data_IF_135614870479
#
_entry.id   IF_135614870479
#
_cell.length_a   1.000
_cell.length_b   1.000
_cell.length_c   1.000
_cell.angle_alpha   90.00
_cell.angle_beta   90.00
_cell.angle_gamma   90.00
#
_symmetry.space_group_name_H-M   'P 1'
#
loop_
_entity.id
_entity.type
_entity.pdbx_description
1 polymer ?
#
# COMPACT_ATOMS: atom_id res chain seq x y z
N UNK A 1 -0.19 2.02 -15.68
CA UNK A 1 -1.26 1.68 -15.14
C UNK A 1 -1.84 2.41 -14.02
N UNK A 2 -1.29 3.11 -13.44
CA UNK A 2 -1.25 3.11 -11.61
C UNK A 2 -2.47 5.06 -11.78
N UNK A 3 -1.62 6.04 -13.25
CA UNK A 3 -1.53 7.80 -13.06
C UNK A 3 -2.77 7.65 -13.34
N UNK A 4 -3.21 8.95 -12.30
CA UNK A 4 -4.51 9.09 -11.85
C UNK A 4 -5.96 8.21 -11.49
N UNK A 5 -5.36 7.09 -11.18
CA UNK A 5 -6.38 5.98 -10.58
C UNK A 5 -6.30 6.49 -9.14
N UNK A 6 -7.58 6.50 -8.59
CA UNK A 6 -7.67 5.73 -7.35
C UNK A 6 -8.55 4.50 -7.30
N UNK A 7 -7.53 3.59 -6.12
CA UNK A 7 -8.11 2.51 -5.57
C UNK A 7 -8.29 1.99 -4.03
N UNK A 8 -9.52 1.65 -4.05
CA UNK A 8 -9.50 0.67 -2.93
C UNK A 8 -9.00 -0.40 -2.19
N UNK A 9 -8.30 -0.92 -1.78
CA UNK A 9 -7.42 -1.74 -1.05
C UNK A 9 -8.22 -2.40 0.23
N UNK A 10 -8.36 -3.74 0.56
CA UNK A 10 -9.61 -3.95 1.65
C UNK A 10 -8.48 -5.49 2.22
N UNK A 11 -7.85 -5.27 3.14
CA UNK A 11 -6.81 -6.49 3.77
C UNK A 11 -7.63 -7.75 4.21
N UNK A 12 -7.15 -8.25 4.37
CA UNK A 12 -7.80 -9.52 5.37
C UNK A 12 -7.76 -9.26 6.88
N UNK A 13 -6.94 -8.12 7.15
CA UNK A 13 -6.59 -7.90 8.54
C UNK A 13 -8.07 -6.88 8.56
N UNK A 14 -9.10 -7.05 7.95
CA UNK A 14 -10.24 -5.69 8.11
C UNK A 14 -9.29 -4.22 8.31
N UNK A 15 -7.88 -4.18 7.75
CA UNK A 15 -7.70 -2.92 7.32
C UNK A 15 -7.86 -2.11 5.89
N UNK A 16 -8.80 -1.14 5.58
CA UNK A 16 -9.27 -0.37 4.41
C UNK A 16 -8.11 0.73 4.02
N UNK A 17 -7.87 0.66 2.85
CA UNK A 17 -6.64 2.10 2.34
C UNK A 17 -7.54 2.40 0.82
N UNK A 18 -7.38 3.77 0.81
CA UNK A 18 -8.16 4.57 -0.29
C UNK A 18 -6.50 4.90 -0.61
N UNK A 19 -5.62 4.34 -2.22
CA UNK A 19 -4.37 4.94 -2.72
C UNK A 19 -4.74 5.77 -3.77
N UNK A 20 -4.67 7.03 -4.09
CA UNK A 20 -4.72 7.78 -5.27
C UNK A 20 -3.02 7.95 -5.78
N UNK A 21 -3.34 7.49 -7.17
CA UNK A 21 -1.78 7.43 -7.63
C UNK A 21 -1.55 9.19 -8.66
N UNK A 22 -1.39 9.85 -7.90
CA UNK A 22 -0.84 11.38 -8.03
C UNK A 22 0.24 11.61 -9.44
N UNK A 23 0.13 12.70 -10.22
CA UNK A 23 0.99 12.95 -11.05
C UNK A 23 2.76 13.02 -10.30
N UNK A 24 3.44 12.34 -11.41
CA UNK A 24 4.91 12.21 -11.23
C UNK A 24 5.65 11.32 -9.78
N UNK A 25 4.75 10.47 -9.95
CA UNK A 25 5.43 9.18 -9.06
C UNK A 25 4.92 9.50 -7.94
N UNK A 26 4.02 9.68 -7.35
CA UNK A 26 3.28 10.06 -5.97
C UNK A 26 1.82 9.37 -6.07
N UNK A 27 2.25 9.31 -4.29
CA UNK A 27 0.82 8.51 -4.02
C UNK A 27 0.15 9.49 -3.03
N UNK A 28 -0.82 9.32 -2.77
CA UNK A 28 -1.78 9.59 -1.50
C UNK A 28 -2.52 8.19 -0.80
N UNK A 29 -1.94 8.14 0.27
CA UNK A 29 -2.72 6.74 1.01
C UNK A 29 -3.63 7.39 2.08
N UNK A 30 -4.59 6.64 2.12
CA UNK A 30 -5.64 7.01 3.61
C UNK A 30 -6.18 6.35 3.65
N UNK A 31 -5.97 5.56 4.89
CA UNK A 31 -6.47 4.89 5.91
C UNK A 31 -7.71 4.93 5.99
N UNK A 32 -9.05 4.15 5.58
CA UNK A 32 -10.63 4.39 5.74
C UNK A 32 -10.70 3.47 6.93
N UNK A 33 -11.03 2.46 7.33
CA UNK A 33 -11.00 1.24 8.30
C UNK A 33 -9.72 0.82 8.93
N UNK A 34 -9.77 -0.03 10.22
CA UNK A 34 -8.61 -0.19 10.90
C UNK A 34 -7.58 0.71 12.26
N UNK A 35 -6.51 0.60 12.39
CA UNK A 35 -5.86 1.39 13.64
C UNK A 35 -5.38 2.54 12.84
N UNK A 36 -5.10 2.64 11.87
CA UNK A 36 -4.56 4.15 11.40
C UNK A 36 -5.62 5.03 11.26
N UNK A 37 -7.37 4.45 10.98
CA UNK A 37 -8.13 5.20 10.65
C UNK A 37 -7.97 6.72 10.62
N UNK A 38 -8.33 7.20 9.70
CA UNK A 38 -8.56 8.84 9.46
C UNK A 38 -6.77 9.24 9.09
N UNK A 39 -6.01 8.59 9.20
CA UNK A 39 -4.53 8.88 8.41
C UNK A 39 -4.28 9.24 7.01
N UNK A 40 -3.63 9.49 6.99
CA UNK A 40 -3.37 10.32 5.35
C UNK A 40 -1.58 10.66 4.90
N UNK A 41 -1.23 10.11 4.29
CA UNK A 41 0.37 10.86 3.61
C UNK A 41 0.44 10.51 2.03
N UNK A 42 1.39 11.52 1.34
CA UNK A 42 1.67 11.48 0.18
C UNK A 42 3.21 11.28 0.07
N UNK A 43 3.97 9.87 -0.61
CA UNK A 43 4.91 9.67 -0.83
C UNK A 43 4.90 9.51 -2.46
N UNK A 44 6.21 9.47 -2.42
CA UNK A 44 7.16 8.52 -3.70
C UNK A 44 6.77 7.09 -4.12
N UNK A 45 6.59 6.57 -5.03
CA UNK A 45 6.18 5.46 -5.41
C UNK A 45 6.83 4.70 -6.70
N UNK A 46 6.96 3.56 -6.78
CA UNK A 46 8.08 3.21 -8.09
C UNK A 46 6.70 1.67 -7.97
N UNK A 47 6.45 1.40 -9.72
CA UNK A 47 5.87 0.42 -9.70
C UNK A 47 6.03 -0.13 -11.00
N UNK A 48 6.90 -1.31 -11.12
CA UNK A 48 7.08 -2.35 -12.40
C UNK A 48 5.96 -3.45 -12.44
N UNK A 49 5.88 -4.06 -14.04
CA UNK A 49 4.95 -4.66 -14.43
C UNK A 49 6.07 -5.76 -14.61
N UNK A 50 5.96 -6.93 -13.47
CA UNK A 50 6.89 -7.97 -13.65
C UNK A 50 6.00 -9.28 -14.33
N UNK A 51 4.93 -9.14 -14.90
CA UNK A 51 4.24 -10.16 -15.56
C UNK A 51 3.52 -9.39 -16.35
N UNK A 52 2.32 -10.05 -17.21
CA UNK A 52 1.49 -9.22 -17.68
C UNK A 52 0.35 -9.30 -16.48
N UNK A 53 -0.20 -8.03 -16.26
CA UNK A 53 -1.06 -7.39 -15.48
C UNK A 53 -0.84 -7.48 -13.68
N UNK A 54 0.55 -8.35 -14.14
CA UNK A 54 1.02 -8.32 -12.65
C UNK A 54 2.00 -7.59 -12.30
N UNK A 55 2.01 -6.46 -11.14
CA UNK A 55 2.62 -5.51 -11.19
C UNK A 55 3.28 -5.41 -9.67
N UNK A 56 4.48 -5.13 -9.63
CA UNK A 56 5.26 -4.75 -8.42
C UNK A 56 5.20 -3.73 -7.56
N UNK A 57 4.58 -3.05 -6.91
CA UNK A 57 4.64 -1.44 -6.32
C UNK A 57 5.14 -1.59 -5.23
N UNK A 58 5.93 -0.75 -5.03
CA UNK A 58 6.65 -0.38 -3.31
C UNK A 58 7.37 1.58 -3.30
N UNK A 59 6.83 1.72 -1.76
CA UNK A 59 7.53 3.25 -1.48
C UNK A 59 8.10 2.85 -0.28
N UNK A 60 8.02 4.21 0.45
CA UNK A 60 8.44 4.47 1.87
C UNK A 60 8.06 6.05 1.94
N UNK A 61 7.67 5.47 3.82
CA UNK A 61 6.92 6.52 3.92
C UNK A 61 7.82 7.46 5.08
N UNK A 62 7.53 8.84 5.31
CA UNK A 62 8.55 9.44 6.01
C UNK A 62 9.54 9.14 7.39
N UNK A 63 8.83 8.46 7.83
CA UNK A 63 8.97 7.61 9.29
C UNK A 63 9.82 6.15 9.33
N UNK A 64 9.86 5.81 7.84
CA UNK A 64 10.61 4.86 7.90
C UNK A 64 10.38 3.81 7.34
N UNK A 65 8.38 3.64 7.15
CA UNK A 65 7.76 2.63 7.12
C UNK A 65 8.09 1.92 5.78
N UNK A 66 7.95 0.93 5.24
CA UNK A 66 8.37 0.22 4.01
C UNK A 66 6.99 -0.61 3.42
N UNK A 67 6.60 -0.17 2.43
CA UNK A 67 5.51 -1.14 1.70
C UNK A 67 5.48 -1.58 0.43
N UNK A 68 5.26 -2.85 0.28
CA UNK A 68 5.50 -3.64 -1.01
C UNK A 68 4.24 -4.48 -1.54
N UNK A 69 4.34 -4.28 -2.21
CA UNK A 69 2.82 -4.80 -2.95
C UNK A 69 3.01 -5.51 -4.40
N UNK A 70 2.44 -6.34 -4.71
CA UNK A 70 2.49 -7.30 -5.58
C UNK A 70 0.42 -7.14 -6.04
N UNK A 71 0.27 -6.72 -6.95
CA UNK A 71 -1.01 -5.90 -7.58
C UNK A 71 -0.99 -6.55 -8.77
N UNK A 72 -2.34 -7.42 -8.72
CA UNK A 72 -3.01 -7.98 -9.86
C UNK A 72 -4.91 -7.53 -9.95
N UNK A 73 -4.60 -6.11 -10.86
CA UNK A 73 -5.98 -5.50 -11.10
C UNK A 73 -6.71 -6.32 -11.84
N UNK A 74 -6.80 -7.09 -12.49
CA UNK A 74 -8.11 -7.59 -13.58
C UNK A 74 -8.61 -8.94 -12.69
N UNK A 75 -7.19 -9.27 -11.55
CA UNK A 75 -8.39 -10.69 -10.82
C UNK A 75 -8.41 -9.78 -9.43
N UNK A 76 -8.39 -8.74 -9.37
CA UNK A 76 -8.90 -7.83 -7.91
C UNK A 76 -8.25 -8.15 -6.89
N UNK A 77 -6.95 -8.38 -6.81
CA UNK A 77 -6.26 -9.55 -5.84
C UNK A 77 -4.70 -8.05 -5.66
N UNK A 78 -4.80 -8.35 -4.26
CA UNK A 78 -3.28 -7.81 -3.69
C UNK A 78 -2.87 -8.48 -2.28
N UNK A 79 -1.26 -8.64 -2.36
CA UNK A 79 -0.57 -8.97 -1.84
C UNK A 79 0.14 -7.95 -1.20
N UNK A 80 0.60 -7.70 -0.07
CA UNK A 80 1.45 -6.13 0.49
C UNK A 80 1.89 -6.81 1.67
N UNK A 81 3.36 -6.52 1.63
CA UNK A 81 4.29 -6.78 2.77
C UNK A 81 4.33 -5.02 3.80
N UNK A 82 4.47 -4.78 4.87
CA UNK A 82 4.86 -3.69 5.61
C UNK A 82 5.73 -4.13 6.28
N UNK A 83 6.55 -3.22 6.48
CA UNK A 83 7.82 -3.39 7.49
C UNK A 83 7.98 -1.90 8.09
N UNK A 84 7.77 -2.03 9.18
CA UNK A 84 7.58 -1.08 10.51
C UNK A 84 8.55 -1.17 11.42
N UNK A 85 9.38 0.28 11.64
CA UNK A 85 10.55 0.50 12.31
C UNK A 85 10.34 -0.16 13.67
N UNK A 86 11.55 -0.63 14.71
CA UNK A 86 11.23 -1.29 15.50
C UNK A 86 11.04 -0.13 16.41
N UNK A 87 11.45 1.07 16.46
CA UNK A 87 11.42 2.62 17.43
C UNK A 87 9.96 3.09 17.01
N UNK A 88 9.08 2.62 16.01
CA UNK A 88 7.39 3.04 15.88
C UNK A 88 6.62 1.78 16.70
N UNK A 89 7.21 0.53 16.91
CA UNK A 89 6.63 -0.63 17.55
C UNK A 89 7.31 -0.45 18.90
N UNK A 90 7.41 0.12 19.69
CA UNK A 90 8.07 0.06 20.65
C UNK A 90 8.78 -1.37 21.16
N UNK A 91 9.49 -1.99 19.89
CA UNK A 91 10.28 -3.18 20.25
C UNK A 91 11.55 -3.04 19.88
N UNK A 92 12.58 -4.44 19.98
CA UNK A 92 14.34 -3.96 19.77
C UNK A 92 14.09 -4.69 17.86
N UNK A 93 13.03 -4.97 17.33
CA UNK A 93 13.14 -5.44 15.91
C UNK A 93 11.94 -4.86 15.43
N UNK A 94 12.01 -4.77 13.68
CA UNK A 94 11.19 -4.13 12.95
C UNK A 94 9.95 -5.23 13.25
N UNK A 95 8.76 -5.01 13.05
CA UNK A 95 7.27 -5.63 12.48
C UNK A 95 7.24 -6.03 11.19
N UNK A 96 7.29 -6.61 11.06
CA UNK A 96 6.47 -7.70 9.40
C UNK A 96 5.04 -7.85 9.42
N UNK A 97 4.17 -6.94 8.73
CA UNK A 97 2.86 -7.28 8.06
C UNK A 97 3.39 -8.02 6.96
N UNK A 98 2.40 -9.26 6.47
CA UNK A 98 2.01 -9.51 5.42
C UNK A 98 0.42 -9.79 5.16
N UNK A 99 -0.58 -9.07 4.01
CA UNK A 99 -1.32 -8.94 4.08
C UNK A 99 -1.70 -9.27 2.76
N UNK A 100 -2.88 -10.00 2.45
CA UNK A 100 -3.85 -10.52 1.41
C UNK A 100 -5.16 -9.45 1.31
N UNK A 101 -5.45 -9.15 0.17
CA UNK A 101 -6.58 -8.17 -0.12
C UNK A 101 -7.29 -7.98 -1.34
N UNK A 102 -8.13 -7.64 -1.76
CA UNK A 102 -8.94 -7.19 -2.84
C UNK A 102 -8.86 -5.59 -3.03
N UNK A 103 -8.74 -5.37 -4.78
CA UNK A 103 -8.44 -4.40 -5.52
C UNK A 103 -9.50 -3.78 -5.83
N UNK A 104 -10.39 -2.82 -5.51
CA UNK A 104 -11.13 -1.73 -6.24
C UNK A 104 -10.98 -0.83 -6.94
N UNK A 105 -11.65 -0.23 -7.84
CA UNK A 105 -11.53 1.20 -8.53
C UNK A 105 -12.28 1.92 -8.06
N UNK A 106 -11.84 3.15 -7.53
CA UNK A 106 -13.22 4.13 -6.94
C UNK A 106 -13.32 5.72 -8.39
#
# INVERSE_FOLDING_TARGET
>A
MFDNKTIRISYDNGAVYRVTYLPGSRLRWTCLEGQDKGNSAEESYNAIEIAPDIWFVHWMEADGIAVTQVAQPEAAVINTTIIIPANLVGGEKPLGLVLSGTIAQE
#
